data_IF_759430013408
#
_entry.id   IF_759430013408
#
_cell.length_a   1.000
_cell.length_b   1.000
_cell.length_c   1.000
_cell.angle_alpha   90.00
_cell.angle_beta   90.00
_cell.angle_gamma   90.00
#
_symmetry.space_group_name_H-M   'P 1'
#
loop_
_entity.id
_entity.type
_entity.pdbx_description
1 polymer ?
#
# COMPACT_ATOMS: atom_id res chain seq x y z
N UNK A 1 -23.13 -7.30 21.73
CA UNK A 1 -22.20 -6.20 21.19
C UNK A 1 -21.82 -6.67 19.99
N UNK A 2 -22.66 -6.61 18.57
CA UNK A 2 -21.93 -7.27 17.14
C UNK A 2 -21.10 -6.11 16.85
N UNK A 3 -19.65 -6.67 16.92
CA UNK A 3 -18.75 -5.90 16.26
C UNK A 3 -18.95 -6.07 14.77
N UNK A 4 -19.29 -4.70 14.00
CA UNK A 4 -19.45 -4.41 12.63
C UNK A 4 -17.58 -4.72 12.08
N UNK A 5 -17.89 -6.22 11.14
CA UNK A 5 -16.84 -6.21 10.71
C UNK A 5 -16.71 -5.28 9.48
N UNK A 6 -15.98 -4.19 9.44
CA UNK A 6 -15.55 -2.99 8.25
C UNK A 6 -14.23 -4.33 7.24
N UNK A 7 -14.78 -4.98 6.39
CA UNK A 7 -14.40 -5.36 5.38
C UNK A 7 -13.53 -4.30 4.29
N UNK A 8 -12.15 -3.92 4.62
CA UNK A 8 -11.26 -2.46 3.96
C UNK A 8 -10.44 -3.40 2.97
N UNK A 9 -11.05 -2.86 1.92
CA UNK A 9 -10.55 -3.94 0.17
C UNK A 9 -8.87 -2.57 -0.16
N UNK A 10 -7.76 -2.99 0.15
CA UNK A 10 -6.99 -2.60 -0.64
C UNK A 10 -6.65 -2.50 -2.08
N UNK A 11 -7.11 -2.06 -3.03
CA UNK A 11 -7.36 -2.67 -4.25
C UNK A 11 -5.85 -1.61 -5.02
N UNK A 12 -4.79 -2.63 -5.50
CA UNK A 12 -4.00 -2.23 -5.69
C UNK A 12 -4.15 -2.72 -6.93
N UNK A 13 -3.75 -1.81 -8.41
CA UNK A 13 -3.92 -1.50 -9.49
C UNK A 13 -2.70 -0.79 -10.31
N UNK A 14 -1.63 -2.09 -10.00
CA UNK A 14 -0.35 -1.59 -10.38
C UNK A 14 -0.44 -1.11 -12.14
N UNK A 15 0.20 -0.23 -12.87
CA UNK A 15 -0.08 0.09 -14.05
C UNK A 15 2.03 -0.03 -14.47
N UNK A 16 2.26 -0.77 -14.77
CA UNK A 16 3.87 -0.86 -15.32
C UNK A 16 3.96 0.06 -16.23
N UNK A 17 4.57 0.89 -16.94
CA UNK A 17 5.45 1.21 -18.24
C UNK A 17 6.65 0.60 -18.60
N UNK A 18 6.26 -0.60 -19.28
CA UNK A 18 7.04 -1.48 -19.85
C UNK A 18 7.90 -0.33 -20.88
N UNK A 19 9.03 -0.07 -20.42
CA UNK A 19 9.79 0.81 -21.09
C UNK A 19 10.78 -0.43 -21.78
N UNK A 20 10.64 -1.54 -22.63
CA UNK A 20 10.71 -1.95 -23.74
C UNK A 20 10.15 -3.21 -24.84
N UNK A 21 9.55 -1.80 -26.16
CA UNK A 21 8.75 -2.55 -27.14
C UNK A 21 7.73 -1.18 -27.45
N UNK A 22 7.43 -1.30 -28.92
CA UNK A 22 6.61 -0.50 -29.53
C UNK A 22 5.51 -1.23 -29.24
N UNK A 23 4.58 -1.10 -28.02
CA UNK A 23 3.36 -1.50 -28.32
C UNK A 23 2.73 0.03 -27.17
N UNK A 24 1.94 1.12 -27.52
CA UNK A 24 1.31 2.18 -27.25
C UNK A 24 0.77 1.32 -26.13
N UNK A 25 0.53 0.64 -25.05
CA UNK A 25 -0.01 0.91 -23.76
C UNK A 25 0.00 2.40 -23.17
N UNK A 26 -0.98 3.03 -23.70
CA UNK A 26 -0.74 4.74 -23.68
C UNK A 26 -1.24 4.81 -22.24
N UNK A 27 -1.39 5.75 -20.90
CA UNK A 27 -1.89 5.57 -19.51
C UNK A 27 -3.09 5.16 -19.44
N UNK A 28 -3.26 4.06 -19.15
CA UNK A 28 -4.60 4.05 -19.06
C UNK A 28 -5.59 5.00 -17.98
N UNK A 29 -6.68 5.49 -18.69
CA UNK A 29 -7.08 7.08 -18.02
C UNK A 29 -7.40 5.97 -16.52
N UNK A 30 -7.32 7.04 -15.32
CA UNK A 30 -7.83 6.74 -14.31
C UNK A 30 -9.60 6.69 -14.09
N UNK A 31 -10.22 5.80 -13.99
CA UNK A 31 -11.32 5.70 -14.13
C UNK A 31 -12.51 6.61 -12.11
N UNK A 32 -13.35 7.18 -13.21
CA UNK A 32 -14.14 8.23 -12.12
C UNK A 32 -13.84 7.98 -10.86
N UNK A 33 -13.22 8.85 -9.80
CA UNK A 33 -13.14 9.02 -8.17
C UNK A 33 -12.01 8.28 -8.17
N UNK A 34 -10.98 7.73 -9.04
CA UNK A 34 -9.43 7.28 -8.78
C UNK A 34 -8.62 8.37 -9.34
N UNK A 35 -7.43 8.56 -8.68
CA UNK A 35 -6.44 9.02 -8.59
C UNK A 35 -4.98 8.32 -8.82
N UNK A 36 -4.50 8.62 -10.24
CA UNK A 36 -2.94 7.95 -10.25
C UNK A 36 -1.69 8.29 -9.75
N UNK A 37 -1.04 7.63 -8.84
CA UNK A 37 0.06 8.35 -8.61
C UNK A 37 0.89 7.71 -8.84
N UNK A 38 2.74 8.22 -9.79
CA UNK A 38 3.57 7.90 -10.26
C UNK A 38 4.46 7.85 -9.66
N UNK A 39 5.33 7.25 -9.43
CA UNK A 39 6.41 7.10 -9.42
C UNK A 39 7.98 6.40 -10.18
N UNK A 40 8.12 7.57 -10.68
CA UNK A 40 8.47 7.75 -12.03
C UNK A 40 10.36 6.83 -11.78
N UNK A 41 10.30 7.19 -10.48
CA UNK A 41 11.99 6.61 -10.20
C UNK A 41 12.03 5.28 -9.85
N UNK A 42 11.21 4.20 -9.77
CA UNK A 42 10.79 2.89 -9.35
C UNK A 42 9.93 2.35 -10.55
N UNK A 43 9.46 3.32 -11.42
CA UNK A 43 8.79 2.37 -12.64
C UNK A 43 7.30 2.13 -12.73
N UNK A 44 7.28 2.62 -11.60
CA UNK A 44 5.39 2.07 -11.50
C UNK A 44 4.58 2.98 -10.78
N UNK A 45 3.16 2.82 -11.63
CA UNK A 45 2.38 3.72 -10.45
C UNK A 45 1.14 3.14 -9.88
N UNK A 46 0.30 4.00 -9.13
CA UNK A 46 -0.91 2.94 -8.33
C UNK A 46 -2.21 4.21 -8.12
N UNK A 47 -2.99 3.49 -8.60
CA UNK A 47 -4.47 4.08 -8.16
C UNK A 47 -4.98 4.24 -7.31
N UNK A 48 -5.30 5.34 -6.03
CA UNK A 48 -6.15 5.10 -5.52
C UNK A 48 -7.19 6.05 -5.33
N UNK A 49 -8.14 6.13 -4.55
CA UNK A 49 -9.28 7.42 -4.33
C UNK A 49 -8.49 8.52 -4.62
N UNK A 50 -9.11 9.79 -5.41
CA UNK A 50 -9.30 10.98 -5.20
C UNK A 50 -9.58 11.42 -3.69
N UNK A 51 -9.84 11.26 -3.22
CA UNK A 51 -10.24 11.70 -1.52
C UNK A 51 -9.06 11.11 -0.78
N UNK A 52 -8.15 10.46 -1.38
CA UNK A 52 -6.50 10.06 -0.61
C UNK A 52 -5.52 10.96 -0.59
N UNK A 53 -5.15 11.10 0.65
CA UNK A 53 -3.35 11.73 0.55
C UNK A 53 -2.66 11.20 0.42
N UNK A 54 -1.63 11.17 -0.20
CA UNK A 54 -0.57 10.59 -0.92
C UNK A 54 0.90 11.14 -0.58
N UNK A 55 1.76 10.35 0.00
CA UNK A 55 3.04 10.74 0.48
C UNK A 55 4.50 9.85 -0.71
N UNK A 56 5.34 10.31 -1.39
CA UNK A 56 6.35 10.11 -2.10
C UNK A 56 7.23 10.79 -2.11
N UNK A 57 8.51 10.18 -2.26
CA UNK A 57 9.83 10.68 -2.24
C UNK A 57 9.62 12.34 -2.77
N UNK A 58 8.67 12.04 -4.03
CA UNK A 58 8.68 13.55 -5.54
C UNK A 58 7.79 14.63 -4.36
N UNK A 59 6.73 14.40 -3.27
CA UNK A 59 6.23 14.86 -2.72
C UNK A 59 6.84 15.46 -1.68
N UNK A 60 7.55 14.61 -1.42
CA UNK A 60 8.48 15.42 -0.05
C UNK A 60 9.59 16.15 -0.15
N UNK A 61 10.05 15.87 -1.54
CA UNK A 61 10.82 17.09 -2.13
C UNK A 61 10.04 18.29 -2.19
N UNK A 62 8.91 18.25 -2.61
CA UNK A 62 8.16 19.58 -2.95
C UNK A 62 7.94 20.32 -1.53
N UNK A 63 7.62 21.71 -1.86
CA UNK A 63 7.97 23.02 -0.91
C UNK A 63 6.32 23.27 0.08
N UNK A 64 6.03 21.89 0.89
CA UNK A 64 5.10 22.17 1.99
C UNK A 64 4.15 21.35 1.68
N UNK A 65 3.73 20.25 1.08
CA UNK A 65 2.57 19.71 1.27
C UNK A 65 2.72 18.68 1.90
N UNK A 66 3.50 18.35 2.91
CA UNK A 66 3.81 17.69 4.27
C UNK A 66 3.58 18.33 5.05
N UNK A 67 3.38 19.60 5.16
CA UNK A 67 3.22 20.47 6.62
C UNK A 67 1.71 21.08 6.18
N UNK A 68 1.03 21.03 5.27
CA UNK A 68 -0.52 20.99 4.77
C UNK A 68 -1.49 19.91 5.07
N UNK A 69 -0.83 18.66 4.91
CA UNK A 69 -1.34 17.49 5.55
C UNK A 69 -0.98 17.08 7.20
N UNK A 70 0.34 17.57 7.42
CA UNK A 70 0.05 17.92 8.65
C UNK A 70 -0.71 18.45 9.46
N UNK A 71 -0.78 19.88 9.09
CA UNK A 71 -2.00 21.06 9.74
C UNK A 71 -3.31 20.69 9.46
N UNK A 72 -3.66 19.88 8.68
CA UNK A 72 -4.95 19.47 8.02
C UNK A 72 -5.19 17.85 9.00
N UNK A 73 -4.23 17.48 9.70
CA UNK A 73 -4.46 16.27 10.56
C UNK A 73 -3.40 16.25 11.53
N UNK A 74 -3.88 16.95 12.47
CA UNK A 74 -2.87 16.79 14.04
C UNK A 74 -2.84 15.19 14.31
N UNK A 75 -3.96 14.60 14.17
CA UNK A 75 -3.73 13.16 15.06
C UNK A 75 -3.44 12.40 14.34
N UNK A 76 -2.79 12.83 12.93
CA UNK A 76 -2.32 11.87 12.05
C UNK A 76 -0.77 12.02 12.15
N UNK A 77 -0.30 12.95 12.98
CA UNK A 77 1.26 13.61 12.73
C UNK A 77 2.38 12.63 13.15
N UNK A 78 1.97 11.73 14.04
CA UNK A 78 3.13 10.67 13.87
C UNK A 78 3.50 9.69 12.88
N UNK A 79 1.96 8.89 12.46
CA UNK A 79 2.38 7.93 11.74
C UNK A 79 2.46 8.75 10.05
N UNK A 80 2.27 10.12 9.69
CA UNK A 80 2.74 10.68 8.95
C UNK A 80 4.43 10.71 9.16
N UNK A 81 4.64 11.53 9.94
CA UNK A 81 6.71 11.04 9.68
C UNK A 81 7.28 9.98 9.89
N UNK A 82 6.38 8.68 10.58
CA UNK A 82 6.77 7.63 10.44
C UNK A 82 7.31 7.27 9.04
N UNK A 83 6.32 7.43 8.25
CA UNK A 83 6.12 7.31 6.61
C UNK A 83 7.67 8.19 6.02
N UNK A 84 7.26 9.26 6.53
CA UNK A 84 8.34 10.31 5.45
C UNK A 84 9.20 9.85 6.37
N UNK A 85 10.14 9.31 7.56
CA UNK A 85 11.16 8.84 7.68
C UNK A 85 11.75 7.52 6.50
N UNK A 86 10.34 6.61 6.55
CA UNK A 86 10.94 5.76 5.64
C UNK A 86 11.12 5.91 3.92
N UNK A 87 10.51 7.09 3.58
CA UNK A 87 10.48 7.34 2.13
C UNK A 87 11.89 7.81 2.26
N UNK A 88 12.23 8.85 3.32
CA UNK A 88 13.56 9.26 2.89
C UNK A 88 15.00 7.92 3.04
N UNK A 89 14.37 7.02 3.57
CA UNK A 89 15.25 5.84 4.11
C UNK A 89 15.56 4.94 2.51
N UNK A 90 14.37 5.13 1.79
CA UNK A 90 14.08 3.78 0.40
C UNK A 90 13.53 2.89 0.78
N UNK A 91 13.09 2.72 1.87
CA UNK A 91 12.44 1.82 2.71
C UNK A 91 10.96 1.91 1.93
N UNK A 92 10.29 2.95 2.15
CA UNK A 92 9.07 3.08 1.72
C UNK A 92 9.21 3.93 -0.04
N UNK A 93 8.77 3.09 -1.12
CA UNK A 93 8.47 3.91 -2.56
C UNK A 93 7.33 5.25 -2.44
N UNK A 94 6.19 4.82 -1.72
CA UNK A 94 4.75 5.93 -1.03
C UNK A 94 3.98 5.01 -0.06
N UNK A 95 3.24 6.42 0.01
CA UNK A 95 1.98 5.82 1.31
C UNK A 95 1.24 6.66 0.96
N UNK A 96 -0.09 6.43 0.83
CA UNK A 96 -1.56 6.75 0.86
C UNK A 96 -2.26 6.30 1.49
N UNK A 97 -3.44 7.68 2.08
CA UNK A 97 -4.39 7.13 3.33
C UNK A 97 -5.28 7.74 3.00
N UNK A 98 -6.79 7.57 3.64
CA UNK A 98 -8.25 7.99 3.81
C UNK A 98 -7.72 9.01 4.66
N UNK A 99 -7.77 10.43 4.57
CA UNK A 99 -7.76 11.50 5.45
C UNK A 99 -9.38 11.95 6.05
N UNK A 100 -10.27 11.54 5.71
CA UNK A 100 -11.56 11.29 5.48
C UNK A 100 -11.77 11.58 7.32
N UNK A 101 -12.66 12.88 7.82
CA UNK A 101 -12.85 12.62 9.55
C UNK A 101 -13.33 11.65 10.36
N UNK A 102 -14.23 11.05 9.30
CA UNK A 102 -14.78 9.41 9.67
C UNK A 102 -13.92 8.62 9.65
N UNK A 103 -12.82 8.52 8.98
CA UNK A 103 -11.22 7.16 8.87
C UNK A 103 -10.96 7.85 10.26
N UNK A 104 -9.97 9.06 10.46
CA UNK A 104 -9.43 9.42 11.10
C UNK A 104 -10.38 9.38 12.71
N UNK A 105 -11.29 9.17 12.86
CA UNK A 105 -12.14 9.46 14.40
C UNK A 105 -12.36 8.01 14.84
N UNK A 106 -12.69 6.88 13.73
CA UNK A 106 -12.83 5.64 14.07
C UNK A 106 -11.25 4.72 14.67
N UNK A 107 -10.33 5.57 14.85
CA UNK A 107 -8.65 5.35 15.34
C UNK A 107 -7.95 4.00 14.51
N UNK A 108 -8.69 4.05 13.15
CA UNK A 108 -7.57 3.37 11.88
C UNK A 108 -8.15 4.16 10.61
N UNK A 109 -7.02 4.61 10.14
CA UNK A 109 -7.11 5.48 8.38
C UNK A 109 -6.79 4.23 8.20
N UNK A 110 -7.86 4.11 6.85
CA UNK A 110 -7.37 3.15 5.43
C UNK A 110 -6.05 3.73 4.87
N UNK A 111 -5.05 3.18 4.52
CA UNK A 111 -4.09 3.29 3.74
C UNK A 111 -3.52 2.22 2.64
N UNK A 112 -2.24 2.45 2.07
CA UNK A 112 -1.93 2.08 1.04
C UNK A 112 -0.39 1.76 1.19
N UNK A 113 0.54 1.15 1.33
CA UNK A 113 1.95 1.24 1.21
C UNK A 113 2.52 0.92 -0.37
N UNK A 114 3.81 0.74 -1.03
CA UNK A 114 4.76 0.30 -1.55
C UNK A 114 5.80 0.19 -1.17
N UNK A 115 7.05 -1.20 0.07
CA UNK A 115 7.65 -1.45 0.29
C UNK A 115 8.52 -1.78 -0.79
N UNK A 116 9.58 -1.27 -0.70
CA UNK A 116 10.79 -1.85 -1.54
C UNK A 116 11.35 -2.75 -1.32
N UNK A 117 11.47 -4.24 -1.64
CA UNK A 117 11.97 -5.45 -0.53
C UNK A 117 13.28 -5.95 -1.61
N UNK A 118 14.17 -4.95 -2.24
CA UNK A 118 15.17 -4.82 -2.76
C UNK A 118 15.44 -6.18 -4.02
N UNK A 119 16.27 -7.21 -4.64
CA UNK A 119 16.30 -7.88 -5.75
C UNK A 119 15.89 -9.22 -5.09
N UNK A 120 14.72 -9.51 -5.25
CA UNK A 120 14.01 -11.01 -4.96
C UNK A 120 14.30 -11.79 -6.46
N UNK A 121 14.10 -12.94 -6.10
CA UNK A 121 14.20 -14.16 -7.12
C UNK A 121 13.04 -15.04 -6.71
N UNK A 122 12.66 -15.51 -7.62
CA UNK A 122 11.66 -16.86 -7.84
C UNK A 122 10.54 -16.04 -8.38
N UNK A 123 9.20 -17.36 -8.15
CA UNK A 123 8.12 -17.07 -8.49
C UNK A 123 7.26 -16.72 -8.08
N UNK A 124 5.83 -16.13 -8.43
CA UNK A 124 5.04 -14.70 -7.70
C UNK A 124 4.33 -16.27 -6.54
N UNK A 125 3.97 -17.22 -6.88
CA UNK A 125 3.89 -18.35 -5.94
C UNK A 125 4.73 -18.66 -5.16
N UNK A 126 6.27 -18.64 -5.02
CA UNK A 126 7.34 -18.77 -4.43
C UNK A 126 7.20 -17.54 -3.17
N UNK A 127 6.66 -16.42 -3.37
CA UNK A 127 6.55 -15.32 -2.56
C UNK A 127 5.62 -15.12 -1.86
N UNK A 128 4.33 -15.46 -2.27
CA UNK A 128 3.31 -16.04 -1.63
C UNK A 128 3.33 -16.74 -0.57
N UNK A 129 3.70 -18.17 -0.90
CA UNK A 129 4.12 -18.87 0.08
C UNK A 129 5.46 -18.34 1.34
N UNK A 130 5.90 -17.81 0.81
CA UNK A 130 7.03 -17.26 1.75
C UNK A 130 6.89 -16.13 2.56
N UNK A 131 5.83 -15.21 2.16
CA UNK A 131 5.37 -14.15 3.06
C UNK A 131 3.80 -14.80 3.91
N UNK A 132 3.30 -15.54 3.45
CA UNK A 132 2.47 -16.05 4.41
C UNK A 132 2.79 -16.64 5.27
N UNK A 133 4.39 -17.82 5.10
CA UNK A 133 4.75 -18.04 6.22
C UNK A 133 5.07 -17.29 7.19
N UNK A 134 5.43 -16.02 6.74
CA UNK A 134 6.20 -15.30 7.74
C UNK A 134 4.77 -14.12 8.21
N UNK A 135 4.00 -13.77 7.76
CA UNK A 135 2.80 -13.43 8.41
C UNK A 135 2.17 -14.55 9.74
N UNK A 136 1.83 -15.91 9.27
CA UNK A 136 1.87 -16.75 10.26
C UNK A 136 2.73 -17.15 11.41
N UNK A 137 4.11 -16.71 11.28
CA UNK A 137 5.21 -16.64 12.53
C UNK A 137 5.21 -15.56 13.63
N UNK A 138 4.31 -14.43 12.73
CA UNK A 138 5.16 -12.80 13.22
C UNK A 138 3.85 -12.21 13.85
N UNK A 139 3.00 -12.34 12.91
CA UNK A 139 1.64 -11.63 13.34
C UNK A 139 0.45 -12.37 13.85
N UNK A 140 -0.01 -11.26 14.99
CA UNK A 140 -1.44 -12.20 15.51
C UNK A 140 -2.52 -12.21 14.74
N UNK A 141 -2.43 -12.93 13.77
CA UNK A 141 -3.40 -13.26 12.73
C UNK A 141 -4.53 -13.87 13.51
N UNK A 142 -6.17 -13.27 13.03
CA UNK A 142 -7.54 -14.02 13.14
C UNK A 142 -7.81 -14.95 11.88
N UNK A 143 -7.25 -15.83 12.14
CA UNK A 143 -7.83 -17.12 11.15
C UNK A 143 -6.63 -17.38 10.09
N UNK A 144 -7.17 -17.89 8.74
CA UNK A 144 -5.66 -18.12 7.93
C UNK A 144 -5.40 -17.13 7.07
N UNK A 145 -4.15 -17.23 6.67
CA UNK A 145 -3.78 -16.93 5.37
C UNK A 145 -4.03 -16.75 4.21
N UNK A 146 -4.66 -16.05 3.39
CA UNK A 146 -5.42 -16.23 1.86
C UNK A 146 -4.22 -16.37 1.10
N UNK A 147 -3.35 -17.17 0.15
CA UNK A 147 -2.64 -16.58 -0.72
C UNK A 147 -3.33 -17.01 -2.03
N UNK A 148 -2.96 -16.34 -3.00
CA UNK A 148 -3.31 -16.28 -4.33
C UNK A 148 -2.13 -16.12 -5.34
N UNK A 149 -2.17 -16.42 -7.10
CA UNK A 149 -1.75 -15.58 -7.51
C UNK A 149 -2.30 -14.32 -8.91
N UNK A 150 -2.11 -13.61 -9.12
CA UNK A 150 -2.88 -12.23 -10.17
C UNK A 150 -2.15 -11.50 -11.05
N UNK A 151 -2.82 -11.90 -12.30
CA UNK A 151 -2.00 -11.01 -13.17
C UNK A 151 -2.61 -9.34 -12.88
N UNK A 152 -1.44 -8.64 -12.41
CA UNK A 152 -1.59 -7.09 -12.76
C UNK A 152 -0.82 -6.53 -14.20
N UNK A 153 -1.32 -5.28 -14.61
CA UNK A 153 -0.99 -4.57 -15.76
C UNK A 153 1.11 -4.37 -15.76
N UNK A 154 1.19 -4.90 -14.42
CA UNK A 154 2.84 -5.12 -13.84
C UNK A 154 3.47 -6.19 -14.03
N UNK A 155 2.07 -7.57 -14.53
CA UNK A 155 3.06 -8.48 -14.58
C UNK A 155 2.08 -9.29 -13.73
N UNK A 156 2.38 -10.97 -13.19
CA UNK A 156 2.00 -11.90 -12.16
C UNK A 156 2.65 -10.89 -10.93
N UNK A 157 1.81 -10.99 -9.74
CA UNK A 157 1.90 -10.96 -8.78
C UNK A 157 1.41 -12.01 -7.96
N UNK A 158 1.95 -12.40 -6.83
CA UNK A 158 1.41 -12.76 -5.27
C UNK A 158 0.69 -12.27 -4.62
N UNK A 159 -0.91 -12.65 -4.70
CA UNK A 159 -1.55 -11.89 -3.62
C UNK A 159 -2.04 -12.51 -2.21
N UNK A 160 -1.82 -11.83 -1.23
CA UNK A 160 -1.43 -12.22 0.08
C UNK A 160 -3.11 -11.50 0.95
N UNK A 161 -4.09 -12.58 1.56
CA UNK A 161 -4.96 -11.81 2.29
C UNK A 161 -4.66 -11.96 3.98
N UNK A 162 -4.86 -11.59 4.99
CA UNK A 162 -5.51 -11.74 6.21
C UNK A 162 -5.90 -10.95 7.18
N UNK A 163 -6.24 -11.11 8.29
CA UNK A 163 -7.24 -10.79 9.31
C UNK A 163 -6.50 -10.21 10.21
N UNK A 164 -5.97 -9.22 10.76
CA UNK A 164 -5.10 -9.05 11.72
C UNK A 164 -6.14 -7.96 12.94
N UNK A 165 -5.78 -8.91 14.35
CA UNK A 165 -6.21 -7.96 15.37
C UNK A 165 -4.84 -6.98 16.06
N UNK A 166 -5.40 -6.15 16.22
CA UNK A 166 -4.67 -4.65 16.39
C UNK A 166 -5.49 -4.05 17.31
N UNK A 167 -4.51 -3.09 17.94
CA UNK A 167 -5.11 -2.23 19.33
C UNK A 167 -4.86 -0.82 18.40
N UNK A 168 -6.03 -0.42 18.41
CA UNK A 168 -5.95 1.37 18.13
C UNK A 168 -5.54 2.08 19.00
N UNK A 169 -5.24 3.19 18.51
CA UNK A 169 -4.99 4.91 19.55
C UNK A 169 -5.49 5.18 20.73
N UNK A 170 -7.00 4.63 20.80
CA UNK A 170 -7.98 4.36 22.02
C UNK A 170 -7.54 3.20 22.67
N UNK A 171 -6.88 2.39 22.22
CA UNK A 171 -6.25 0.66 23.24
C UNK A 171 -7.72 -0.05 23.16
N UNK A 172 -8.69 0.25 21.79
CA UNK A 172 -9.83 -1.05 21.84
C UNK A 172 -8.91 -1.42 20.25
N UNK A 173 -9.70 -2.96 20.82
CA UNK A 173 -9.00 -4.32 19.67
C UNK A 173 -9.93 -3.94 18.10
N UNK A 174 -9.43 -3.87 17.24
CA UNK A 174 -9.59 -3.45 15.90
C UNK A 174 -9.05 -4.78 15.27
N UNK A 175 -10.37 -5.30 14.32
CA UNK A 175 -9.85 -6.51 13.16
C UNK A 175 -9.43 -5.33 11.88
N UNK A 176 -8.16 -5.39 11.00
CA UNK A 176 -7.88 -4.69 10.24
C UNK A 176 -8.04 -6.62 8.46
N UNK A 177 -8.53 -6.00 7.94
CA UNK A 177 -8.22 -7.01 6.98
C UNK A 177 -7.35 -6.54 6.14
N UNK A 178 -5.91 -6.93 5.76
CA UNK A 178 -4.77 -6.78 4.70
C UNK A 178 -5.06 -7.63 3.81
N UNK A 179 -4.72 -6.43 2.47
CA UNK A 179 -4.51 -7.26 1.34
C UNK A 179 -2.78 -6.70 0.87
N UNK A 180 -2.13 -7.52 0.43
CA UNK A 180 -0.79 -6.80 0.01
C UNK A 180 -0.80 -8.24 -1.44
N UNK A 181 0.51 -7.38 -2.18
CA UNK A 181 0.12 -7.50 -3.42
C UNK A 181 1.62 -8.00 -3.86
N UNK A 182 2.44 -9.11 -3.68
CA UNK A 182 4.01 -9.19 -3.93
C UNK A 182 4.42 -8.71 -5.46
N UNK A 183 5.23 -7.81 -6.03
CA UNK A 183 5.62 -7.64 -7.41
C UNK A 183 7.09 -8.64 -7.97
N UNK A 184 7.14 -8.93 -8.22
CA UNK A 184 9.11 -9.49 -8.56
C UNK A 184 9.21 -9.55 -9.90
N UNK A 185 9.76 -8.57 -9.98
CA UNK A 185 10.84 -7.96 -10.75
C UNK A 185 12.42 -8.31 -10.91
N UNK A 186 13.07 -8.43 -12.28
CA UNK A 186 14.10 -8.63 -12.73
C UNK A 186 15.04 -8.18 -11.47
N UNK A 187 15.07 -6.94 -10.88
CA UNK A 187 15.96 -6.24 -10.37
C UNK A 187 15.55 -5.79 -9.03
N UNK A 188 14.24 -6.17 -9.05
CA UNK A 188 13.79 -5.15 -7.93
C UNK A 188 12.15 -5.59 -7.47
N UNK A 189 11.75 -6.06 -6.16
CA UNK A 189 10.25 -6.64 -6.13
C UNK A 189 9.98 -5.24 -4.96
N UNK A 190 8.47 -5.56 -4.89
CA UNK A 190 7.90 -4.60 -4.07
C UNK A 190 6.50 -4.95 -3.57
N UNK A 191 6.21 -4.97 -2.26
CA UNK A 191 4.71 -5.37 -1.31
C UNK A 191 3.92 -4.23 -1.18
#
# INVERSE_FOLDING_TARGET
>A
MHATQRTIVAILLAGALAACGQGDAGPSESSDGWQRIVIADQGFSVAVPESWQALSADALAGSGELDEILEANPDAAEPIEQARSAIMSGQLAMFAFDAAADSVASGFTANVNAINVGSVTGSAQEAAEAVAAEIEAQVPITGAVVTDTVTLPAGEAALIRYDWSVVNVKGDPINVSVTQYAIIGQTSGYV
#
